data_IF_060369048861
#
_entry.id   IF_060369048861
#
_cell.length_a   1.000
_cell.length_b   1.000
_cell.length_c   1.000
_cell.angle_alpha   90.00
_cell.angle_beta   90.00
_cell.angle_gamma   90.00
#
_symmetry.space_group_name_H-M   'P 1'
#
loop_
_entity.id
_entity.type
_entity.pdbx_description
1 polymer ?
#
# COMPACT_ATOMS: atom_id res chain seq x y z
N UNK A 1 10.68 52.60 -0.20
CA UNK A 1 9.16 52.00 -0.64
C UNK A 1 9.18 50.35 -1.49
N UNK A 2 9.54 49.40 -0.75
CA UNK A 2 9.54 48.69 -1.45
C UNK A 2 9.57 47.32 -0.59
N UNK A 3 8.48 47.08 0.65
CA UNK A 3 8.34 46.12 1.38
C UNK A 3 6.83 45.53 0.93
N UNK A 4 6.26 46.17 0.42
CA UNK A 4 4.29 46.09 0.41
C UNK A 4 4.45 44.99 -1.34
N UNK A 5 5.30 44.79 -2.03
CA UNK A 5 5.04 44.23 -3.21
C UNK A 5 5.50 42.48 -2.94
N UNK A 6 6.32 41.95 -2.05
CA UNK A 6 6.54 40.89 -1.77
C UNK A 6 5.60 40.06 -1.02
N UNK A 7 5.01 40.91 -0.24
CA UNK A 7 3.78 40.09 0.35
C UNK A 7 2.53 39.34 -0.91
N UNK A 8 1.98 40.64 -1.10
CA UNK A 8 1.20 40.29 -2.33
C UNK A 8 1.24 38.89 -3.13
N UNK A 9 3.01 38.83 -3.52
CA UNK A 9 3.05 37.84 -4.60
C UNK A 9 3.14 36.52 -3.93
N UNK A 10 3.46 36.21 -2.22
CA UNK A 10 3.15 34.87 -1.76
C UNK A 10 1.77 34.89 -1.54
N UNK A 11 0.77 35.97 -0.79
CA UNK A 11 -0.65 35.68 -1.02
C UNK A 11 -1.67 34.86 -2.66
N UNK A 12 -1.03 35.71 -3.72
CA UNK A 12 -1.65 35.28 -5.00
C UNK A 12 -1.19 34.25 -4.98
N UNK A 13 0.27 33.43 -4.42
CA UNK A 13 0.49 32.03 -4.87
C UNK A 13 -0.14 31.06 -4.19
N UNK A 14 -0.55 31.63 -2.82
CA UNK A 14 -1.40 30.72 -2.09
C UNK A 14 -2.90 30.40 -2.59
N UNK A 15 -3.50 31.85 -3.17
CA UNK A 15 -4.71 31.98 -3.41
C UNK A 15 -4.89 31.72 -4.87
N UNK A 16 -3.24 31.66 -5.64
CA UNK A 16 -3.87 30.61 -7.07
C UNK A 16 -3.78 29.04 -6.84
N UNK A 17 -2.85 28.62 -6.04
CA UNK A 17 -2.72 27.13 -5.64
C UNK A 17 -4.16 26.35 -4.80
N UNK A 18 -4.65 27.44 -4.10
CA UNK A 18 -6.69 26.90 -3.65
C UNK A 18 -7.55 27.18 -4.26
N UNK A 19 -7.35 27.92 -5.17
CA UNK A 19 -8.35 27.95 -6.54
C UNK A 19 -8.00 26.58 -7.56
N UNK A 20 -6.87 26.53 -7.81
CA UNK A 20 -6.52 25.09 -8.88
C UNK A 20 -6.75 23.82 -8.30
N UNK A 21 -6.60 24.03 -6.74
CA UNK A 21 -6.93 22.86 -5.67
C UNK A 21 -8.17 22.07 -5.94
N UNK A 22 -8.96 23.42 -5.73
CA UNK A 22 -10.55 23.26 -5.61
C UNK A 22 -10.85 23.39 -7.17
N UNK A 23 -10.63 23.58 -8.07
CA UNK A 23 -11.12 23.37 -9.49
C UNK A 23 -10.44 22.20 -9.81
N UNK A 24 -9.85 21.42 -9.62
CA UNK A 24 -9.10 19.98 -9.71
C UNK A 24 -9.81 18.78 -8.83
N UNK A 25 -10.44 19.26 -7.84
CA UNK A 25 -11.17 18.29 -6.84
C UNK A 25 -12.45 18.05 -7.60
N UNK A 26 -12.85 18.22 -8.35
CA UNK A 26 -14.20 18.70 -9.23
C UNK A 26 -14.60 16.97 -9.76
N UNK A 27 -13.93 15.73 -9.79
CA UNK A 27 -13.92 14.38 -10.35
C UNK A 27 -14.87 13.81 -9.09
N UNK A 28 -14.96 13.86 -7.99
CA UNK A 28 -15.95 13.46 -7.48
C UNK A 28 -16.15 14.32 -6.30
N UNK A 29 -16.90 15.31 -5.78
CA UNK A 29 -17.28 16.15 -4.93
C UNK A 29 -18.47 15.60 -4.41
N UNK A 30 -17.88 14.42 -3.42
CA UNK A 30 -19.13 13.64 -2.56
C UNK A 30 -19.34 14.65 -0.75
N UNK A 31 -18.62 15.80 -0.66
CA UNK A 31 -18.19 17.01 0.44
C UNK A 31 -20.04 17.43 -0.29
N UNK A 32 -20.81 17.49 -0.97
CA UNK A 32 -21.93 18.44 -1.57
C UNK A 32 -22.95 17.36 -1.56
N UNK A 33 -22.74 15.97 -1.49
CA UNK A 33 -23.94 14.62 -1.62
C UNK A 33 -24.42 14.57 -0.05
N UNK A 34 -25.60 14.40 -0.20
CA UNK A 34 -26.26 13.61 1.56
C UNK A 34 -25.50 13.00 1.82
N UNK A 35 -25.55 12.43 3.14
CA UNK A 35 -24.79 11.39 3.97
C UNK A 35 -25.28 9.91 3.65
N UNK A 36 -26.94 9.73 3.29
CA UNK A 36 -27.43 8.85 2.67
C UNK A 36 -26.86 7.92 1.10
N UNK A 37 -26.55 9.32 0.47
CA UNK A 37 -26.30 8.88 -0.90
C UNK A 37 -24.76 8.99 -0.64
N UNK A 38 -23.81 9.20 -0.23
CA UNK A 38 -22.57 8.75 -0.05
C UNK A 38 -22.16 7.26 0.72
N UNK A 39 -23.25 6.67 1.74
CA UNK A 39 -23.41 5.61 2.00
C UNK A 39 -23.40 4.54 1.43
N UNK A 40 -24.61 4.89 0.73
CA UNK A 40 -24.98 3.85 -0.80
C UNK A 40 -24.07 3.75 -1.57
N UNK A 41 -23.54 4.95 -2.44
CA UNK A 41 -21.95 4.71 -3.36
C UNK A 41 -21.08 3.73 -2.63
N UNK A 42 -20.90 4.01 -1.17
CA UNK A 42 -19.65 2.63 -0.58
C UNK A 42 -20.12 2.03 0.12
N UNK A 43 -21.46 1.38 -0.08
CA UNK A 43 -22.22 0.00 0.23
C UNK A 43 -21.83 -0.71 -1.32
N UNK A 44 -22.59 0.07 -2.08
CA UNK A 44 -22.16 -0.30 -3.76
C UNK A 44 -20.50 -1.33 -3.93
N UNK A 45 -20.03 -0.02 -3.47
CA UNK A 45 -18.42 -0.05 -3.72
C UNK A 45 -17.97 -1.17 -2.66
N UNK A 46 -18.00 -1.03 -1.64
CA UNK A 46 -17.80 -2.76 -0.81
C UNK A 46 -18.53 -4.39 -1.23
N UNK A 47 -19.21 -4.13 -2.03
CA UNK A 47 -20.05 -5.16 -2.67
C UNK A 47 -19.18 -5.43 -3.64
N UNK A 48 -18.80 -4.86 -4.53
CA UNK A 48 -18.46 -5.08 -6.00
C UNK A 48 -16.60 -5.71 -5.73
N UNK A 49 -16.21 -5.03 -4.26
CA UNK A 49 -14.67 -5.59 -4.02
C UNK A 49 -15.07 -6.90 -3.14
N UNK A 50 -15.88 -6.94 -2.58
CA UNK A 50 -16.68 -8.32 -1.68
C UNK A 50 -16.38 -9.44 -2.87
N UNK A 51 -17.23 -9.23 -4.12
CA UNK A 51 -17.54 -9.73 -5.12
C UNK A 51 -16.07 -10.14 -6.05
N UNK A 52 -15.60 -9.15 -5.91
CA UNK A 52 -14.45 -9.26 -7.17
C UNK A 52 -13.54 -10.25 -6.15
N UNK A 53 -13.24 -9.96 -4.89
CA UNK A 53 -12.87 -11.12 -4.01
C UNK A 53 -12.34 -12.86 -4.03
N UNK A 54 -14.20 -12.60 -4.01
CA UNK A 54 -14.31 -13.91 -4.33
C UNK A 54 -14.25 -14.70 -5.42
N UNK A 55 -14.28 -14.04 -6.86
CA UNK A 55 -13.89 -14.74 -8.16
C UNK A 55 -12.56 -14.62 -8.18
N UNK A 56 -12.18 -14.04 -7.41
CA UNK A 56 -10.19 -13.60 -7.56
C UNK A 56 -9.86 -15.15 -6.86
N UNK A 57 -10.40 -15.60 -5.62
CA UNK A 57 -9.86 -16.76 -5.29
C UNK A 57 -10.23 -18.05 -6.36
N UNK A 58 -11.54 -18.25 -6.91
CA UNK A 58 -11.52 -19.42 -7.81
C UNK A 58 -10.48 -19.28 -9.08
N UNK A 59 -10.19 -17.85 -9.41
CA UNK A 59 -9.05 -18.11 -10.39
C UNK A 59 -7.44 -18.49 -10.06
N UNK A 60 -7.43 -17.85 -8.81
CA UNK A 60 -6.35 -17.88 -8.32
C UNK A 60 -5.88 -19.82 -7.99
N UNK A 61 -6.69 -20.62 -7.67
CA UNK A 61 -7.13 -22.35 -7.48
C UNK A 61 -7.05 -22.56 -9.12
N UNK A 62 -8.14 -22.32 -10.03
CA UNK A 62 -7.86 -22.74 -11.00
C UNK A 62 -6.07 -22.49 -12.10
N UNK A 63 -5.82 -21.61 -11.47
CA UNK A 63 -4.07 -20.72 -11.88
C UNK A 63 -3.42 -21.76 -11.21
N UNK A 64 -3.20 -22.01 -10.47
CA UNK A 64 -2.41 -23.21 -9.44
C UNK A 64 -2.14 -24.26 -9.40
N UNK A 65 -3.88 -25.36 -9.48
CA UNK A 65 -3.79 -26.29 -10.11
C UNK A 65 -3.24 -26.56 -12.27
N UNK A 66 -3.25 -25.48 -12.83
CA UNK A 66 -2.95 -25.56 -14.27
C UNK A 66 -1.13 -25.40 -14.36
N UNK A 67 -0.87 -24.27 -13.37
CA UNK A 67 0.62 -23.62 -13.28
C UNK A 67 1.67 -25.35 -12.81
N UNK A 68 0.81 -25.81 -11.55
CA UNK A 68 1.55 -26.98 -10.93
C UNK A 68 2.51 -25.97 -9.93
N UNK A 69 2.14 -24.83 -9.54
CA UNK A 69 2.74 -24.32 -8.54
C UNK A 69 2.24 -24.31 -6.90
N UNK A 70 0.99 -25.37 -6.86
CA UNK A 70 0.25 -25.41 -5.81
C UNK A 70 -0.36 -24.73 -4.71
N UNK A 71 -0.73 -25.39 -3.31
CA UNK A 71 -1.42 -24.08 -2.26
C UNK A 71 -0.45 -22.96 -1.96
N UNK A 72 0.78 -23.17 -1.89
CA UNK A 72 1.74 -22.02 -1.61
C UNK A 72 1.33 -20.58 -2.38
N UNK A 73 1.89 -21.16 -3.17
CA UNK A 73 1.13 -19.94 -4.37
C UNK A 73 -0.15 -19.00 -4.31
N UNK A 74 -1.11 -20.30 -4.26
CA UNK A 74 -2.24 -19.93 -4.56
C UNK A 74 -2.82 -18.68 -2.54
N UNK A 75 -2.16 -19.35 -1.94
CA UNK A 75 -1.96 -18.82 -0.31
C UNK A 75 -1.52 -17.45 -0.31
N UNK A 76 -0.39 -17.65 -0.99
CA UNK A 76 0.76 -15.85 -0.97
C UNK A 76 -0.16 -14.99 -1.72
N UNK A 77 -0.82 -15.26 -3.31
CA UNK A 77 -1.51 -14.50 -3.64
C UNK A 77 -2.82 -14.22 -3.49
N UNK A 78 -3.33 -14.54 -2.44
CA UNK A 78 -4.72 -14.68 -1.90
C UNK A 78 -4.53 -13.51 -1.06
N UNK A 79 -3.29 -14.00 0.10
CA UNK A 79 -2.99 -13.51 1.25
C UNK A 79 -2.69 -12.16 1.15
N UNK A 80 -1.86 -11.72 -0.03
CA UNK A 80 -1.08 -10.74 -0.26
C UNK A 80 -1.85 -9.93 -1.27
N UNK A 81 -2.86 -10.56 -2.23
CA UNK A 81 -3.32 -9.60 -2.79
C UNK A 81 -4.45 -9.13 -2.62
N UNK A 82 -5.18 -9.67 -1.61
CA UNK A 82 -6.43 -9.16 -1.03
C UNK A 82 -6.29 -8.50 0.05
N UNK A 83 -5.08 -8.27 0.57
CA UNK A 83 -4.63 -7.02 1.54
C UNK A 83 -4.39 -6.06 1.12
N UNK A 84 -3.07 -6.10 -0.42
CA UNK A 84 -2.57 -4.85 -1.43
C UNK A 84 -3.15 -4.45 -1.99
N UNK A 85 -4.20 -5.24 -2.58
CA UNK A 85 -4.96 -4.16 -3.86
C UNK A 85 -5.84 -3.41 -3.60
N UNK A 86 -6.61 -3.56 -2.40
CA UNK A 86 -7.43 -2.03 -1.64
C UNK A 86 -6.41 -1.24 -1.46
N UNK A 87 -5.54 -0.88 -0.96
CA UNK A 87 -4.46 -0.30 -0.02
C UNK A 87 -3.64 0.53 -1.71
N UNK A 88 -3.28 -0.60 -2.50
CA UNK A 88 -2.96 -0.02 -3.64
C UNK A 88 -4.09 1.17 -5.07
N UNK A 89 -5.34 0.43 -4.95
CA UNK A 89 -6.29 1.12 -5.55
C UNK A 89 -6.67 2.75 -4.61
N UNK A 90 -6.63 2.90 -3.00
CA UNK A 90 -6.95 3.77 -2.62
C UNK A 90 -5.46 5.25 -2.25
N UNK A 91 -4.13 4.24 -2.33
CA UNK A 91 -3.03 5.18 -2.88
C UNK A 91 -2.70 5.56 -3.93
N UNK A 92 -3.10 4.62 -5.19
CA UNK A 92 -2.71 5.35 -6.59
C UNK A 92 -3.83 6.48 -6.86
N UNK A 93 -5.52 6.29 -6.12
CA UNK A 93 -6.43 7.53 -6.13
C UNK A 93 -5.71 8.17 -5.53
N UNK A 94 -5.31 8.32 -4.04
CA UNK A 94 -4.72 9.31 -3.79
C UNK A 94 -3.42 10.36 -4.50
N UNK A 95 -2.79 9.55 -5.13
CA UNK A 95 -1.46 9.80 -5.83
C UNK A 95 -1.97 10.19 -6.93
N UNK A 96 -2.80 10.14 -7.62
CA UNK A 96 -3.23 10.62 -9.66
C UNK A 96 -4.28 11.95 -8.84
N UNK A 97 -4.88 12.26 -7.42
CA UNK A 97 -4.94 13.34 -6.91
C UNK A 97 -4.13 14.27 -6.69
N UNK A 98 -2.99 14.67 -7.12
CA UNK A 98 -2.10 15.01 -6.32
C UNK A 98 -2.08 15.30 -5.08
N UNK A 99 -2.50 14.62 -4.20
CA UNK A 99 -2.49 14.62 -2.95
C UNK A 99 -1.30 13.62 -1.79
N UNK A 100 -0.36 13.86 -2.56
CA UNK A 100 1.13 13.13 -1.90
C UNK A 100 1.16 13.21 -0.47
N UNK A 101 0.72 13.90 0.42
CA UNK A 101 0.63 13.97 1.64
C UNK A 101 -0.85 13.40 2.77
N UNK A 102 -1.81 13.14 1.75
CA UNK A 102 -3.16 11.94 1.70
C UNK A 102 -2.64 10.61 1.30
N UNK A 103 -2.07 10.34 0.54
CA UNK A 103 -1.12 9.26 -0.07
C UNK A 103 -0.30 8.43 0.78
N UNK A 104 0.71 9.37 1.70
CA UNK A 104 1.23 8.50 2.51
C UNK A 104 0.67 8.27 4.13
N UNK A 105 -0.61 9.34 4.28
CA UNK A 105 -1.56 9.17 5.31
C UNK A 105 -2.29 8.04 5.44
N UNK A 106 -2.60 7.78 4.36
CA UNK A 106 -3.65 6.50 3.79
C UNK A 106 -2.63 5.14 3.87
N UNK A 107 -1.41 5.30 3.72
CA UNK A 107 -0.29 4.07 3.80
C UNK A 107 -0.14 3.57 5.12
N UNK A 108 0.07 4.78 5.93
CA UNK A 108 -0.02 4.66 7.80
C UNK A 108 -1.30 4.19 8.25
N UNK A 109 -2.02 4.55 8.00
CA UNK A 109 -3.93 4.38 8.35
C UNK A 109 -4.08 2.71 8.00
N UNK A 110 -3.69 2.55 6.59
CA UNK A 110 -3.91 1.02 6.10
C UNK A 110 -2.96 -0.18 7.18
N UNK A 111 -1.81 0.43 7.52
CA UNK A 111 -0.66 -0.55 7.87
C UNK A 111 -0.76 -0.57 9.45
N UNK A 112 -1.54 0.33 10.22
CA UNK A 112 -1.81 0.30 11.41
C UNK A 112 -3.48 -0.58 11.60
N UNK A 113 -4.28 -0.17 10.38
CA UNK A 113 -5.59 -1.25 10.36
C UNK A 113 -5.19 -2.45 10.64
N UNK A 114 -4.17 -2.91 9.39
CA UNK A 114 -3.63 -4.49 9.37
C UNK A 114 -3.48 -4.90 10.44
N UNK A 115 -2.43 -3.90 11.04
CA UNK A 115 -1.86 -4.65 12.83
C UNK A 115 -3.42 -4.64 13.52
N UNK A 116 -4.10 -3.38 13.69
CA UNK A 116 -4.97 -3.61 14.50
C UNK A 116 -6.30 -5.46 14.64
N UNK A 117 -6.52 -5.38 13.24
CA UNK A 117 -7.39 -6.54 12.70
C UNK A 117 -6.56 -7.76 13.00
N UNK A 118 -5.31 -8.06 12.73
CA UNK A 118 -4.36 -9.45 13.36
C UNK A 118 -4.71 -9.66 14.86
N UNK A 119 -4.18 -8.11 16.02
CA UNK A 119 -4.41 -7.89 16.85
C UNK A 119 -5.78 -8.69 17.74
N UNK A 120 -7.20 -8.12 16.89
CA UNK A 120 -7.98 -8.76 17.27
C UNK A 120 -8.65 -10.18 17.00
N UNK A 121 -8.17 -10.55 15.44
CA UNK A 121 -8.23 -11.95 15.24
C UNK A 121 -7.28 -13.05 16.41
N UNK A 122 -5.97 -12.57 16.74
CA UNK A 122 -4.83 -13.55 18.07
C UNK A 122 -5.89 -13.07 19.21
N UNK A 123 -6.37 -11.78 19.65
CA UNK A 123 -7.22 -11.55 20.92
C UNK A 123 -8.86 -13.00 20.66
N UNK A 124 -9.51 -13.01 20.02
CA UNK A 124 -10.61 -13.13 20.16
C UNK A 124 -10.66 -14.85 19.19
N UNK A 125 -9.95 -15.13 18.02
CA UNK A 125 -9.88 -16.34 17.29
C UNK A 125 -8.71 -17.25 17.67
N UNK A 126 -8.00 -17.09 17.90
CA UNK A 126 -6.33 -17.85 18.32
C UNK A 126 -6.26 -17.56 19.85
N UNK A 127 -6.76 -17.43 20.74
CA UNK A 127 -6.82 -17.52 22.37
C UNK A 127 -5.78 -18.58 23.02
N UNK A 128 -4.24 -17.90 22.57
CA UNK A 128 -3.50 -18.62 22.83
C UNK A 128 -2.16 -19.16 21.96
N UNK A 129 -2.23 -19.25 20.70
CA UNK A 129 -1.27 -19.34 19.83
C UNK A 129 -1.36 -18.06 18.48
N UNK A 130 -1.18 -17.07 18.89
CA UNK A 130 -1.14 -15.96 18.51
C UNK A 130 -0.03 -16.06 16.60
N UNK A 131 -0.67 -15.39 15.94
CA UNK A 131 0.12 -15.96 14.51
C UNK A 131 1.43 -14.79 14.56
N UNK A 132 1.39 -14.36 15.12
CA UNK A 132 3.01 -13.37 15.66
C UNK A 132 3.98 -14.20 16.65
N UNK A 133 3.46 -15.58 16.99
CA UNK A 133 4.31 -16.39 17.89
C UNK A 133 4.79 -17.68 16.44
N UNK A 134 4.22 -17.68 15.47
CA UNK A 134 4.90 -18.92 14.98
C UNK A 134 6.07 -19.49 14.89
N UNK A 135 6.49 -20.33 15.25
CA UNK A 135 7.71 -20.69 15.83
C UNK A 135 8.90 -20.34 14.36
N UNK A 136 10.00 -19.99 14.44
CA UNK A 136 10.67 -19.00 13.80
C UNK A 136 11.37 -20.17 12.99
N UNK A 137 11.32 -20.64 11.86
CA UNK A 137 11.97 -22.14 10.84
C UNK A 137 12.88 -20.41 10.68
N UNK A 138 13.95 -21.11 10.34
CA UNK A 138 15.30 -20.25 9.82
C UNK A 138 14.86 -19.45 8.46
N UNK A 139 14.59 -19.90 7.87
CA UNK A 139 13.60 -19.44 6.76
C UNK A 139 12.87 -17.83 6.69
N UNK A 140 11.81 -17.45 7.62
CA UNK A 140 10.97 -16.96 8.06
C UNK A 140 11.85 -16.15 9.13
N UNK A 141 13.05 -16.13 9.61
CA UNK A 141 13.91 -15.11 10.60
C UNK A 141 15.11 -14.31 9.31
N UNK A 142 15.50 -15.04 8.43
CA UNK A 142 16.07 -14.50 7.18
C UNK A 142 15.15 -13.41 6.25
N UNK A 143 13.19 -13.91 6.25
CA UNK A 143 12.52 -12.94 5.30
C UNK A 143 12.47 -11.94 6.49
N UNK A 144 12.22 -12.17 7.61
CA UNK A 144 12.23 -11.18 8.76
C UNK A 144 13.27 -9.75 8.56
N UNK A 145 14.34 -10.48 8.55
CA UNK A 145 15.77 -9.52 8.53
C UNK A 145 15.49 -8.28 7.17
N UNK A 146 15.67 -9.42 6.54
CA UNK A 146 15.22 -8.62 4.60
C UNK A 146 14.04 -7.59 4.75
N UNK A 147 13.39 -7.78 5.24
CA UNK A 147 11.76 -6.89 5.43
C UNK A 147 12.01 -5.33 6.22
N UNK A 148 12.87 -5.81 7.47
CA UNK A 148 13.68 -4.96 8.01
C UNK A 148 14.29 -4.00 7.84
N UNK A 149 15.36 -4.52 6.69
CA UNK A 149 16.26 -4.12 5.92
C UNK A 149 15.60 -2.98 4.76
N UNK A 150 14.86 -3.66 4.28
CA UNK A 150 13.40 -2.91 3.32
C UNK A 150 12.72 -1.28 3.77
N UNK A 151 12.57 -1.75 4.96
CA UNK A 151 11.82 -0.54 5.83
C UNK A 151 12.71 0.37 6.32
N UNK A 152 13.81 0.09 6.39
CA UNK A 152 15.34 0.96 6.66
C UNK A 152 15.61 1.68 5.68
N UNK A 153 15.87 1.55 4.67
CA UNK A 153 15.96 1.70 3.39
C UNK A 153 14.83 2.49 2.68
N UNK A 154 13.90 2.15 3.20
CA UNK A 154 12.74 2.68 2.26
C UNK A 154 12.31 4.54 3.40
N UNK A 155 12.97 4.16 4.93
CA UNK A 155 12.82 5.40 5.64
C UNK A 155 13.79 6.49 5.56
N UNK A 156 15.37 5.50 5.10
CA UNK A 156 16.22 6.72 4.82
C UNK A 156 15.46 7.31 3.52
N UNK A 157 15.29 6.59 2.89
CA UNK A 157 14.92 7.22 1.10
C UNK A 157 13.80 8.22 1.39
N UNK A 158 12.52 8.39 2.47
CA UNK A 158 12.01 9.53 2.91
C UNK A 158 12.33 10.77 3.77
N UNK A 159 13.60 10.17 4.35
CA UNK A 159 14.14 10.97 5.00
C UNK A 159 15.51 12.33 4.20
N UNK A 160 16.17 11.24 3.09
CA UNK A 160 17.24 12.27 2.31
C UNK A 160 16.39 12.76 1.07
N UNK A 161 14.78 12.67 0.83
CA UNK A 161 14.67 13.40 0.00
C UNK A 161 14.96 12.89 -1.50
N UNK A 162 14.19 13.12 -2.45
CA UNK A 162 14.55 12.50 -3.93
C UNK A 162 15.75 13.02 -4.50
N UNK A 163 17.02 11.98 -3.99
CA UNK A 163 18.28 12.34 -4.58
C UNK A 163 18.52 12.92 -6.39
N UNK A 164 17.78 12.24 -6.89
CA UNK A 164 17.74 12.17 -8.81
C UNK A 164 16.62 11.56 -8.88
N UNK A 165 15.67 12.65 -10.31
CA UNK A 165 14.31 12.26 -10.67
C UNK A 165 14.86 12.48 -12.23
N UNK A 166 14.63 11.45 -12.93
CA UNK A 166 14.40 11.22 -14.33
C UNK A 166 13.50 11.02 -15.56
N UNK A 167 12.55 11.47 -16.01
CA UNK A 167 11.29 11.44 -16.75
C UNK A 167 10.34 11.00 -15.84
N UNK A 168 10.50 11.64 -14.48
CA UNK A 168 9.60 11.76 -13.57
C UNK A 168 9.29 10.04 -12.56
N UNK A 169 10.71 9.39 -12.81
CA UNK A 169 10.93 7.91 -12.12
C UNK A 169 12.27 8.33 -10.81
N UNK A 170 12.34 8.55 -9.70
CA UNK A 170 12.99 8.72 -8.83
C UNK A 170 13.38 7.66 -8.27
N UNK A 171 15.17 8.08 -8.18
CA UNK A 171 16.10 6.98 -7.46
C UNK A 171 15.47 5.98 -6.69
N UNK A 172 15.04 6.48 -5.25
CA UNK A 172 14.70 5.70 -4.77
C UNK A 172 13.70 4.45 -4.56
N UNK A 173 12.37 4.51 -5.50
CA UNK A 173 11.55 3.85 -6.48
C UNK A 173 12.12 2.81 -6.84
N UNK A 174 13.12 2.97 -7.78
CA UNK A 174 14.08 1.98 -8.35
C UNK A 174 14.47 1.30 -7.30
N UNK A 175 15.29 1.80 -6.88
CA UNK A 175 16.45 1.21 -5.50
C UNK A 175 15.55 0.17 -4.78
N UNK A 176 14.71 0.57 -4.60
CA UNK A 176 13.49 0.10 -3.50
C UNK A 176 13.03 -1.33 -4.23
N UNK A 177 12.61 -1.10 -5.40
CA UNK A 177 11.95 -2.48 -6.14
C UNK A 177 13.14 -3.37 -6.95
N UNK A 178 13.98 -2.94 -6.78
CA UNK A 178 15.16 -3.62 -6.90
C UNK A 178 16.06 -4.35 -6.14
N UNK A 179 15.80 -3.86 -4.57
CA UNK A 179 16.12 -4.84 -3.49
C UNK A 179 15.07 -5.40 -2.84
N UNK A 180 13.89 -5.14 -2.92
CA UNK A 180 12.98 -6.17 -2.80
C UNK A 180 12.67 -7.59 -3.84
N UNK A 181 13.25 -7.32 -5.17
CA UNK A 181 13.38 -8.57 -6.09
C UNK A 181 14.23 -9.37 -5.86
N UNK A 182 15.69 -8.74 -5.28
CA UNK A 182 16.27 -9.15 -4.66
C UNK A 182 16.09 -10.10 -2.89
N UNK A 183 15.49 -9.57 -2.41
CA UNK A 183 14.95 -9.96 -0.91
C UNK A 183 14.23 -11.34 -1.53
N UNK A 184 13.42 -11.43 -2.13
CA UNK A 184 12.26 -12.42 -2.72
C UNK A 184 13.47 -13.50 -3.18
N UNK A 185 14.51 -13.42 -3.50
CA UNK A 185 15.37 -14.29 -4.55
C UNK A 185 16.35 -15.05 -3.41
N UNK A 186 16.51 -14.64 -2.23
CA UNK A 186 17.73 -14.92 -1.01
C UNK A 186 16.98 -16.13 -0.38
N UNK A 187 16.13 -16.11 0.29
CA UNK A 187 15.54 -17.06 0.84
C UNK A 187 14.88 -18.19 -0.30
N UNK A 188 14.48 -18.22 -1.54
CA UNK A 188 14.42 -19.53 -2.23
C UNK A 188 15.46 -20.29 -2.92
N UNK A 189 16.84 -19.17 -3.08
CA UNK A 189 18.05 -19.81 -3.80
C UNK A 189 18.73 -20.58 -2.29
N UNK A 190 18.17 -20.18 -0.88
CA UNK A 190 18.56 -20.94 0.49
C UNK A 190 17.89 -22.75 0.30
N UNK A 191 16.33 -22.88 -0.27
CA UNK A 191 15.82 -24.04 -0.48
C UNK A 191 15.97 -24.83 -1.17
N UNK A 192 17.68 -24.91 -1.73
CA UNK A 192 18.04 -26.07 -2.61
C UNK A 192 17.88 -27.82 -1.98
N UNK A 193 17.34 -28.51 -2.51
CA UNK A 193 17.62 -29.71 -1.70
C UNK A 193 19.05 -30.39 -1.79
N UNK A 194 20.16 -30.53 -0.38
CA UNK A 194 20.80 -31.24 -0.20
C UNK A 194 20.56 -32.51 -0.07
N UNK A 195 20.86 -33.48 -1.18
CA UNK A 195 20.38 -34.53 -1.56
C UNK A 195 20.98 -35.72 0.09
#
# INVERSE_FOLDING_TARGET
MGIRRSSNAAYQQYAGSGAEIASRSRMTDFSTNSLPINFGVFSVGAVLVWLAGTKLSKYVDLIADRTGLGKAFAGALLLGGATSLPELATTLTAAWSNAAEMAGANLLGGVVMQIAVLAVIDAVVLRGRPLTFFSPQSSLLIAGVLLIALVALASAAVTSGELVSYGGIGFWPVLLFTAYVGSLWVPIAWRRPTS
#
